data_IF_603707464656
#
_entry.id   IF_603707464656
#
_cell.length_a   1.000
_cell.length_b   1.000
_cell.length_c   1.000
_cell.angle_alpha   90.00
_cell.angle_beta   90.00
_cell.angle_gamma   90.00
#
_symmetry.space_group_name_H-M   'P 1'
#
loop_
_entity.id
_entity.type
_entity.pdbx_description
1 polymer ?
#
# COMPACT_ATOMS: atom_id res chain seq x y z
N UNK A 1 17.67 -26.46 -14.78
CA UNK A 1 15.83 -26.73 -15.09
C UNK A 1 15.19 -25.76 -14.64
N UNK A 2 14.61 -25.05 -14.82
CA UNK A 2 13.71 -24.07 -15.01
C UNK A 2 12.25 -24.37 -14.69
N UNK A 3 11.82 -24.63 -13.84
CA UNK A 3 10.30 -24.93 -13.10
C UNK A 3 10.02 -23.85 -13.84
N UNK A 4 8.54 -23.89 -14.39
CA UNK A 4 7.18 -22.85 -14.79
C UNK A 4 6.70 -23.11 -13.78
N UNK A 5 6.70 -22.17 -13.19
CA UNK A 5 5.78 -21.69 -11.67
C UNK A 5 5.14 -21.05 -12.40
N UNK A 6 3.89 -21.81 -12.10
CA UNK A 6 2.13 -21.82 -12.50
C UNK A 6 1.92 -20.75 -11.30
N UNK A 7 2.34 -19.85 -10.95
CA UNK A 7 1.32 -19.07 -9.75
C UNK A 7 0.73 -18.80 -10.36
N UNK A 8 -0.70 -19.45 -10.35
CA UNK A 8 -2.02 -19.36 -10.54
C UNK A 8 -2.94 -18.61 -8.92
N UNK A 9 -2.73 -18.08 -8.70
CA UNK A 9 -3.25 -17.29 -7.60
C UNK A 9 -4.99 -17.52 -7.76
N UNK A 10 -5.15 -18.57 -6.67
CA UNK A 10 -6.59 -18.60 -6.41
C UNK A 10 -7.27 -17.10 -6.35
N UNK A 11 -8.48 -16.81 -6.83
CA UNK A 11 -8.83 -15.64 -6.42
C UNK A 11 -9.39 -14.79 -5.05
N UNK A 12 -9.72 -16.14 -4.23
CA UNK A 12 -9.49 -15.73 -2.83
C UNK A 12 -8.30 -15.08 -2.45
N UNK A 13 -6.58 -16.20 -2.52
CA UNK A 13 -5.58 -15.87 -2.28
C UNK A 13 -5.62 -14.28 -2.53
N UNK A 14 -5.52 -14.00 -3.78
CA UNK A 14 -5.32 -12.52 -4.49
C UNK A 14 -5.61 -11.79 -3.70
N UNK A 15 -7.22 -11.97 -3.14
CA UNK A 15 -8.05 -10.83 -2.52
C UNK A 15 -7.09 -10.98 -1.02
N UNK A 16 -7.33 -11.93 -0.64
CA UNK A 16 -6.29 -11.89 0.85
C UNK A 16 -5.10 -11.19 1.24
N UNK A 17 -4.24 -11.17 0.00
CA UNK A 17 -3.10 -10.86 -0.24
C UNK A 17 -3.25 -9.00 -0.60
N UNK A 18 -4.35 -8.67 -1.47
CA UNK A 18 -4.48 -6.84 -1.61
C UNK A 18 -5.18 -6.58 0.05
N UNK A 19 -5.91 -7.39 0.99
CA UNK A 19 -6.51 -6.99 1.65
C UNK A 19 -5.41 -6.65 3.13
N UNK A 20 -4.62 -7.99 2.84
CA UNK A 20 -2.99 -7.71 3.67
C UNK A 20 -1.88 -6.66 3.59
N UNK A 21 -2.02 -6.54 2.13
CA UNK A 21 -1.68 -5.15 1.75
C UNK A 21 -1.83 -3.91 2.17
N UNK A 22 -3.63 -3.89 1.62
CA UNK A 22 -4.22 -2.90 2.15
C UNK A 22 -4.34 -1.88 3.71
N UNK A 23 -4.54 -3.05 4.21
CA UNK A 23 -4.90 -3.18 5.89
C UNK A 23 -3.47 -3.10 6.77
N UNK A 24 -2.87 -1.53 6.53
CA UNK A 24 -1.86 -1.84 7.21
C UNK A 24 -1.91 -1.06 9.13
N UNK A 25 -0.87 -0.65 9.48
CA UNK A 25 -0.74 0.62 10.75
C UNK A 25 -2.24 2.15 9.90
N UNK A 26 -1.82 2.26 9.19
CA UNK A 26 -2.36 3.23 8.48
C UNK A 26 -3.64 3.40 8.49
N UNK A 27 -4.77 2.36 8.64
CA UNK A 27 -6.15 1.86 8.82
C UNK A 27 -6.53 2.31 10.24
N UNK A 28 -5.42 2.12 11.31
CA UNK A 28 -5.81 2.02 12.55
C UNK A 28 -5.40 3.46 13.34
N UNK A 29 -4.60 4.15 12.17
CA UNK A 29 -4.36 6.39 12.71
C UNK A 29 -5.24 6.47 11.78
N UNK A 30 -5.93 6.45 10.72
CA UNK A 30 -5.97 7.24 9.46
C UNK A 30 -7.76 7.96 10.42
N UNK A 31 -8.24 7.54 10.95
CA UNK A 31 -9.33 7.79 11.38
C UNK A 31 -9.06 9.07 12.84
N UNK A 32 -8.21 9.08 13.36
CA UNK A 32 -7.65 9.31 14.30
C UNK A 32 -6.77 10.99 13.66
N UNK A 33 -5.99 10.75 12.73
CA UNK A 33 -5.51 11.80 12.02
C UNK A 33 -6.84 13.24 11.31
N UNK A 34 -7.88 11.92 10.46
CA UNK A 34 -9.29 12.54 10.19
C UNK A 34 -10.10 13.36 11.21
N UNK A 35 -9.88 12.95 11.84
CA UNK A 35 -10.61 13.90 12.77
C UNK A 35 -9.72 14.84 13.74
N UNK A 36 -8.85 14.59 13.90
CA UNK A 36 -8.49 15.62 14.21
C UNK A 36 -7.55 16.84 12.94
N UNK A 37 -8.12 16.48 11.82
CA UNK A 37 -7.66 17.43 10.80
C UNK A 37 -9.48 18.28 10.35
N UNK A 38 -10.31 17.32 10.54
CA UNK A 38 -12.13 18.02 10.22
C UNK A 38 -12.96 17.95 11.02
N UNK A 39 -12.36 17.27 12.60
CA UNK A 39 -13.18 17.98 13.85
C UNK A 39 -14.11 16.30 13.64
N UNK A 40 -15.27 16.49 14.13
CA UNK A 40 -16.34 15.34 14.04
C UNK A 40 -16.57 15.02 12.10
N UNK A 41 -16.91 15.58 12.10
CA UNK A 41 -16.98 15.24 10.55
C UNK A 41 -15.68 14.37 9.59
N UNK A 42 -14.39 14.54 10.91
CA UNK A 42 -13.19 13.36 10.16
C UNK A 42 -13.90 12.15 10.20
N UNK A 43 -14.73 11.57 11.42
CA UNK A 43 -14.91 10.20 11.07
C UNK A 43 -15.77 9.80 9.77
N UNK A 44 -16.14 10.26 9.06
CA UNK A 44 -16.46 10.04 7.58
C UNK A 44 -15.39 10.13 6.71
N UNK A 45 -14.24 10.37 7.03
CA UNK A 45 -12.98 10.83 6.11
C UNK A 45 -12.67 9.59 4.92
N UNK A 46 -12.84 8.54 5.82
CA UNK A 46 -12.57 6.55 5.07
C UNK A 46 -13.14 6.41 4.13
N UNK A 47 -14.93 6.59 4.53
CA UNK A 47 -16.00 6.71 3.66
C UNK A 47 -15.86 7.72 2.68
N UNK A 48 -15.71 8.93 2.50
CA UNK A 48 -15.37 9.50 1.30
C UNK A 48 -14.07 9.24 0.57
N UNK A 49 -12.98 8.65 1.13
CA UNK A 49 -12.09 8.11 0.63
C UNK A 49 -12.52 6.76 -0.26
N UNK A 50 -13.61 6.13 -0.21
CA UNK A 50 -13.73 5.16 -0.83
C UNK A 50 -14.13 5.58 -2.41
N UNK A 51 -15.03 6.45 -2.28
CA UNK A 51 -15.33 7.02 -4.15
C UNK A 51 -14.06 7.24 -4.54
N UNK A 52 -13.03 7.88 -4.09
CA UNK A 52 -11.97 7.93 -5.59
C UNK A 52 -11.08 6.44 -5.64
N UNK A 53 -11.09 5.68 -4.13
CA UNK A 53 -10.69 4.64 -4.64
C UNK A 53 -11.11 3.47 -5.70
N UNK A 54 -13.17 3.13 -5.60
CA UNK A 54 -13.92 2.81 -7.11
C UNK A 54 -13.38 3.68 -8.20
N UNK A 55 -13.06 4.78 -7.71
CA UNK A 55 -12.81 5.15 -9.68
C UNK A 55 -11.82 4.88 -10.02
N UNK A 56 -10.16 4.72 -9.20
CA UNK A 56 -8.89 3.91 -9.52
C UNK A 56 -9.34 2.77 -10.18
N UNK A 57 -9.82 2.22 -9.22
CA UNK A 57 -9.69 0.36 -9.25
C UNK A 57 -10.39 0.31 -10.59
N UNK A 58 -11.61 1.13 -11.32
CA UNK A 58 -12.66 0.69 -12.43
C UNK A 58 -11.17 1.23 -13.67
N UNK A 59 -10.82 2.40 -13.67
CA UNK A 59 -9.61 2.87 -14.36
C UNK A 59 -8.03 1.84 -14.41
N UNK A 60 -7.94 0.93 -13.81
CA UNK A 60 -6.86 -0.14 -13.53
C UNK A 60 -7.32 -1.33 -14.30
N UNK A 61 -8.62 -1.47 -14.30
CA UNK A 61 -9.49 -2.47 -14.58
C UNK A 61 -9.65 -2.37 -15.97
N UNK A 62 -10.06 -1.15 -16.24
CA UNK A 62 -9.64 -0.86 -17.78
C UNK A 62 -9.06 -1.27 -18.93
N UNK A 63 -7.54 -0.42 -17.97
CA UNK A 63 -6.50 -0.32 -18.48
C UNK A 63 -5.87 -2.10 -18.60
N UNK A 64 -6.26 -2.82 -17.56
CA UNK A 64 -5.57 -4.59 -18.06
C UNK A 64 -6.26 -4.96 -18.96
N UNK A 65 -7.80 -4.73 -19.43
CA UNK A 65 -8.56 -5.04 -20.80
C UNK A 65 -8.12 -4.76 -21.62
N UNK A 66 -7.75 -3.37 -21.56
CA UNK A 66 -7.06 -2.75 -22.98
C UNK A 66 -5.30 -2.97 -23.02
N UNK A 67 -5.07 -3.20 -22.00
CA UNK A 67 -3.07 -4.01 -22.44
C UNK A 67 -3.14 -5.07 -21.31
N UNK A 68 -3.57 -6.37 -21.68
CA UNK A 68 -3.09 -7.70 -21.40
C UNK A 68 -1.81 -7.78 -21.02
N UNK A 69 -1.47 -8.49 -19.56
CA UNK A 69 -0.38 -9.21 -19.33
C UNK A 69 1.04 -7.68 -18.84
N UNK A 70 0.50 -6.54 -19.30
CA UNK A 70 1.53 -5.41 -18.66
C UNK A 70 1.37 -5.31 -17.29
N UNK A 71 2.63 -4.47 -17.07
CA UNK A 71 2.20 -4.35 -15.22
C UNK A 71 2.07 -2.60 -15.45
N UNK A 72 1.80 -2.01 -14.70
CA UNK A 72 1.18 -0.57 -14.30
C UNK A 72 2.12 0.35 -14.96
N UNK A 73 3.71 0.01 -14.59
CA UNK A 73 4.64 0.78 -14.91
C UNK A 73 4.71 1.03 -16.58
N UNK A 74 4.34 -0.51 -17.04
CA UNK A 74 5.09 -0.84 -18.35
C UNK A 74 3.69 -0.49 -19.54
N UNK A 75 2.29 0.17 -18.53
CA UNK A 75 1.65 0.52 -19.60
C UNK A 75 1.80 2.11 -19.73
N UNK A 76 2.52 2.43 -18.53
CA UNK A 76 2.37 3.71 -18.52
C UNK A 76 3.62 4.34 -20.18
N UNK A 77 4.73 3.35 -19.90
CA UNK A 77 5.15 3.61 -21.42
C UNK A 77 4.53 3.59 -22.68
N UNK A 78 3.46 2.90 -22.70
CA UNK A 78 2.88 2.78 -23.82
C UNK A 78 1.76 4.12 -24.57
N UNK A 79 1.50 4.47 -22.72
CA UNK A 79 0.32 5.57 -23.38
C UNK A 79 0.83 6.92 -23.34
N UNK A 80 2.32 7.13 -22.54
CA UNK A 80 2.69 8.59 -22.42
C UNK A 80 3.79 8.52 -23.00
N UNK A 81 4.32 7.77 -23.62
CA UNK A 81 6.09 7.57 -24.51
C UNK A 81 7.03 7.71 -23.16
N UNK A 82 8.63 6.81 -23.70
CA UNK A 82 9.36 6.59 -22.63
C UNK A 82 10.03 7.54 -22.08
N UNK A 83 9.91 8.50 -22.48
CA UNK A 83 10.66 9.85 -21.16
C UNK A 83 10.01 10.41 -20.17
N UNK A 84 8.61 10.52 -20.22
CA UNK A 84 7.78 10.64 -19.62
C UNK A 84 7.02 9.62 -18.28
N UNK A 85 7.19 8.20 -18.88
CA UNK A 85 7.19 7.50 -18.34
C UNK A 85 7.99 6.99 -17.32
N UNK A 86 9.65 7.04 -17.87
CA UNK A 86 10.77 7.00 -17.05
C UNK A 86 10.74 8.10 -15.56
N UNK A 87 10.43 9.01 -16.06
CA UNK A 87 10.12 10.22 -14.77
C UNK A 87 9.03 9.70 -13.34
N UNK A 88 7.77 9.51 -14.28
CA UNK A 88 6.74 9.13 -13.18
C UNK A 88 7.54 7.88 -12.66
N UNK A 89 7.94 7.10 -13.54
CA UNK A 89 8.29 5.50 -12.79
C UNK A 89 9.16 5.79 -11.62
N UNK A 90 9.87 6.59 -11.83
CA UNK A 90 11.32 6.87 -10.71
C UNK A 90 10.67 7.88 -9.97
N UNK A 91 9.58 8.43 -9.76
CA UNK A 91 8.86 9.46 -8.67
C UNK A 91 8.14 8.16 -7.75
N UNK A 92 7.63 7.54 -8.50
CA UNK A 92 6.64 6.28 -7.80
C UNK A 92 7.90 5.45 -7.20
N UNK A 93 8.95 4.79 -7.58
CA UNK A 93 9.94 4.25 -6.42
C UNK A 93 10.36 5.10 -5.91
N UNK A 94 10.62 6.28 -5.54
CA UNK A 94 11.24 7.19 -4.66
C UNK A 94 9.79 7.55 -3.57
N UNK A 95 8.93 7.90 -3.92
CA UNK A 95 7.66 7.63 -3.02
C UNK A 95 6.88 6.22 -1.98
N UNK A 96 7.44 5.52 -3.13
CA UNK A 96 7.34 3.84 -2.03
C UNK A 96 8.85 3.86 -1.36
N UNK A 97 9.81 4.07 -1.91
CA UNK A 97 11.00 4.33 -0.52
C UNK A 97 10.71 5.32 0.53
N UNK A 98 9.93 6.43 0.25
CA UNK A 98 9.24 7.35 1.57
C UNK A 98 8.78 7.10 2.29
N UNK A 99 7.47 6.37 1.83
CA UNK A 99 6.28 5.46 2.48
C UNK A 99 6.40 4.53 3.47
N UNK A 100 7.38 3.87 2.38
CA UNK A 100 8.03 2.73 3.18
C UNK A 100 8.95 3.00 4.89
N UNK A 101 9.25 4.28 4.67
CA UNK A 101 9.94 4.39 5.79
C UNK A 101 9.37 5.72 6.56
N UNK A 102 8.38 5.91 6.01
CA UNK A 102 7.14 6.54 7.06
C UNK A 102 6.42 5.56 7.92
N UNK A 103 5.85 4.16 7.16
CA UNK A 103 5.46 3.21 7.68
C UNK A 103 5.94 2.57 8.78
N UNK A 104 7.31 2.37 8.80
CA UNK A 104 8.40 1.88 9.44
C UNK A 104 8.74 2.69 11.37
N UNK A 105 8.81 4.18 10.77
CA UNK A 105 8.81 4.77 12.01
C UNK A 105 7.85 4.91 12.66
N UNK A 106 6.39 5.00 12.21
CA UNK A 106 5.15 4.50 12.71
C UNK A 106 4.69 3.38 13.40
N UNK A 107 5.48 2.39 12.96
CA UNK A 107 5.08 1.03 13.45
C UNK A 107 5.90 0.88 14.65
N UNK A 108 7.30 1.67 14.57
CA UNK A 108 8.34 2.00 15.95
C UNK A 108 7.72 2.68 17.03
N UNK A 109 7.20 4.10 16.30
CA UNK A 109 6.12 4.74 17.21
C UNK A 109 5.28 3.95 17.59
N UNK A 110 4.48 3.23 17.63
CA UNK A 110 3.39 2.32 18.03
C UNK A 110 3.95 1.33 19.07
N UNK A 111 5.06 0.54 18.63
CA UNK A 111 5.29 -0.47 19.88
C UNK A 111 6.28 0.53 21.21
N UNK A 112 6.68 1.33 20.61
CA UNK A 112 7.08 1.81 22.01
C UNK A 112 6.54 2.59 23.16
N UNK A 113 5.32 2.72 22.40
CA UNK A 113 4.17 3.41 22.84
C UNK A 113 3.12 2.88 24.15
N UNK A 114 3.27 1.90 22.89
CA UNK A 114 1.73 0.17 23.45
C UNK A 114 2.64 -0.74 24.74
N UNK A 115 3.92 -0.96 24.33
CA UNK A 115 4.71 -1.78 25.31
C UNK A 115 5.42 -0.83 26.42
N UNK A 116 5.05 -1.65 27.41
CA UNK A 116 5.74 -1.57 28.33
C UNK A 116 7.20 -0.97 28.40
N UNK A 117 7.67 0.15 28.63
CA UNK A 117 9.08 0.83 29.09
C UNK A 117 9.93 0.29 29.68
N UNK A 118 9.42 -1.05 29.72
CA UNK A 118 10.89 -2.16 30.23
C UNK A 118 11.12 -3.37 29.60
N UNK A 119 10.46 -3.64 28.13
CA UNK A 119 10.79 -4.66 27.66
C UNK A 119 12.00 -4.51 26.70
N UNK A 120 13.01 -5.39 27.04
CA UNK A 120 14.21 -4.69 25.96
C UNK A 120 14.41 -5.52 24.79
N UNK A 121 14.37 -4.48 23.54
CA UNK A 121 14.61 -4.65 22.32
C UNK A 121 14.72 -5.68 21.81
N UNK A 122 16.09 -6.54 22.62
CA UNK A 122 16.59 -7.82 22.07
C UNK A 122 15.24 -9.21 22.29
N UNK A 123 14.38 -8.69 23.03
CA UNK A 123 13.39 -9.79 23.41
C UNK A 123 12.63 -10.43 21.83
N UNK A 124 12.26 -9.16 20.95
CA UNK A 124 11.65 -9.37 19.69
C UNK A 124 13.04 -9.97 18.90
N UNK A 125 14.07 -9.97 19.04
CA UNK A 125 15.39 -10.46 18.24
C UNK A 125 15.05 -11.78 18.62
N UNK A 126 14.69 -12.80 19.57
CA UNK A 126 14.18 -14.09 20.07
C UNK A 126 13.24 -14.58 20.06
N UNK A 127 12.09 -13.79 19.64
CA UNK A 127 10.86 -14.09 19.00
C UNK A 127 11.14 -14.07 17.42
N UNK A 128 11.07 -15.27 16.72
CA UNK A 128 11.87 -14.76 15.27
C UNK A 128 10.29 -14.07 14.58
N UNK A 129 10.51 -13.38 13.81
CA UNK A 129 9.89 -13.08 12.54
C UNK A 129 10.99 -12.61 11.67
#
# INVERSE_FOLDING_TARGET
>A
MTFPEKTSLRPSMYLVLIFTAIIGYDMLSNPLVSVKALGNSGYFAPLAAAVPVIAIIIAMFALQKRFPGKSGVQCASLIIGHVPAVIINLLLIIFWRVFAALSARDIMTLVSTQMLLKTPLWFFSTIGY
#
